data_IF_552516076047
#
_entry.id   IF_552516076047
#
_cell.length_a   1.000
_cell.length_b   1.000
_cell.length_c   1.000
_cell.angle_alpha   90.00
_cell.angle_beta   90.00
_cell.angle_gamma   90.00
#
_symmetry.space_group_name_H-M   'P 1'
#
loop_
_entity.id
_entity.type
_entity.pdbx_description
1 polymer ?
#
# COMPACT_ATOMS: atom_id res chain seq x y z
N UNK A 1 2.88 43.31 -6.52
CA UNK A 1 2.26 42.57 -5.61
C UNK A 1 2.92 41.68 -5.52
N UNK A 2 4.19 40.95 -4.89
CA UNK A 2 4.38 39.71 -4.09
C UNK A 2 3.70 40.15 -3.30
N UNK A 3 2.83 38.89 -2.40
CA UNK A 3 3.44 37.32 -1.86
C UNK A 3 2.30 36.53 -2.53
N UNK A 4 2.28 35.71 -3.04
CA UNK A 4 1.48 34.08 -3.43
C UNK A 4 2.05 33.29 -2.90
N UNK A 5 2.76 33.23 -1.59
CA UNK A 5 3.63 31.94 -1.16
C UNK A 5 2.47 31.46 0.21
N UNK A 6 1.90 30.98 -0.73
CA UNK A 6 1.04 29.60 0.02
C UNK A 6 2.18 28.66 0.46
N UNK A 7 2.07 27.84 2.17
CA UNK A 7 3.16 27.57 2.37
C UNK A 7 3.58 26.26 2.06
N UNK A 8 5.02 26.88 1.40
CA UNK A 8 5.38 25.67 0.92
C UNK A 8 5.75 24.42 1.58
N UNK A 9 4.30 23.49 1.40
CA UNK A 9 4.97 21.99 1.88
C UNK A 9 5.39 22.25 0.51
N UNK A 10 7.13 20.97 1.00
CA UNK A 10 8.22 20.84 -0.01
C UNK A 10 7.42 19.88 -1.09
N UNK A 11 7.64 20.11 -2.54
CA UNK A 11 6.88 18.99 -3.14
C UNK A 11 6.79 17.48 -3.23
N UNK A 12 7.82 17.45 -2.20
CA UNK A 12 7.94 15.75 -1.96
C UNK A 12 6.98 15.34 -0.79
N UNK A 13 7.03 16.04 0.26
CA UNK A 13 5.80 15.52 1.12
C UNK A 13 4.44 15.98 0.46
N UNK A 14 3.90 16.50 -0.82
CA UNK A 14 2.61 16.19 -1.16
C UNK A 14 3.05 15.11 -2.52
N UNK A 15 3.83 14.73 -2.81
CA UNK A 15 4.27 13.61 -3.88
C UNK A 15 4.19 12.24 -3.20
N UNK A 16 4.40 12.33 -1.70
CA UNK A 16 4.31 11.38 -0.75
C UNK A 16 2.97 10.97 -0.20
N UNK A 17 2.37 12.52 0.23
CA UNK A 17 1.03 12.19 0.56
C UNK A 17 0.16 11.66 -0.64
N UNK A 18 0.25 11.82 -1.51
CA UNK A 18 -0.38 11.06 -2.83
C UNK A 18 -0.07 9.44 -2.83
N UNK A 19 1.51 9.53 -2.92
CA UNK A 19 1.89 7.91 -3.10
C UNK A 19 1.40 7.34 -1.71
N UNK A 20 1.54 7.82 -0.52
CA UNK A 20 0.88 6.72 0.73
C UNK A 20 -0.39 6.94 0.24
N UNK A 21 -1.29 7.93 0.13
CA UNK A 21 -2.54 7.43 -0.79
C UNK A 21 -3.39 6.59 -1.45
N UNK A 22 -2.35 6.13 -2.44
CA UNK A 22 -2.07 5.25 -3.33
C UNK A 22 -1.60 3.76 -2.89
N UNK A 23 -0.72 3.63 -2.20
CA UNK A 23 -0.47 2.63 -1.47
C UNK A 23 -1.26 1.51 -0.09
N UNK A 24 -2.11 2.83 0.30
CA UNK A 24 -3.16 2.42 0.97
C UNK A 24 -3.96 2.02 0.38
N UNK A 25 -4.83 2.58 -0.80
CA UNK A 25 -5.54 2.23 -1.36
C UNK A 25 -5.30 0.91 -2.65
N UNK A 26 -4.33 0.73 -2.61
CA UNK A 26 -3.59 -0.55 -3.14
C UNK A 26 -4.15 -1.50 -2.30
N UNK A 27 -3.66 -1.44 -0.77
CA UNK A 27 -3.46 -2.51 0.30
C UNK A 27 -4.84 -2.79 0.23
N UNK A 28 -5.95 -1.96 0.35
CA UNK A 28 -7.28 -2.21 0.37
C UNK A 28 -8.17 -3.16 -0.67
N UNK A 29 -7.04 -2.66 -2.52
CA UNK A 29 -7.46 -3.53 -3.49
C UNK A 29 -7.24 -4.91 -3.04
N UNK A 30 -5.78 -5.08 -3.05
CA UNK A 30 -5.62 -6.42 -2.83
C UNK A 30 -6.30 -7.22 -1.85
N UNK A 31 -6.59 -6.75 -0.66
CA UNK A 31 -7.58 -7.51 0.41
C UNK A 31 -8.90 -7.99 0.05
N UNK A 32 -9.80 -7.26 -1.04
CA UNK A 32 -10.58 -7.68 -1.82
C UNK A 32 -10.47 -8.22 -3.46
N UNK A 33 -9.55 -8.19 -3.82
CA UNK A 33 -9.11 -9.01 -4.65
C UNK A 33 -9.12 -10.63 -3.68
N UNK A 34 -8.29 -10.84 -3.06
CA UNK A 34 -8.00 -11.93 -2.24
C UNK A 34 -9.52 -12.43 -1.57
N UNK A 35 -10.33 -12.15 -0.99
CA UNK A 35 -11.63 -12.47 -0.99
C UNK A 35 -12.01 -12.95 -2.06
N UNK A 36 -12.19 -11.92 -3.13
CA UNK A 36 -13.09 -12.13 -4.80
C UNK A 36 -12.45 -13.55 -4.81
N UNK A 37 -10.56 -13.71 -4.96
CA UNK A 37 -10.44 -14.89 -5.58
C UNK A 37 -10.58 -16.32 -4.80
N UNK A 38 -10.68 -15.94 -3.10
CA UNK A 38 -10.93 -17.50 -2.15
C UNK A 38 -12.41 -17.54 -2.33
N UNK A 39 -13.43 -16.90 -2.51
CA UNK A 39 -14.83 -17.14 -2.71
C UNK A 39 -14.98 -17.66 -4.15
N UNK A 40 -14.63 -17.22 -5.51
CA UNK A 40 -14.77 -17.41 -6.83
C UNK A 40 -14.29 -19.11 -7.20
N UNK A 41 -12.80 -19.06 -6.11
CA UNK A 41 -12.09 -20.63 -6.04
C UNK A 41 -12.58 -21.30 -4.94
N UNK A 42 -13.52 -21.15 -4.30
CA UNK A 42 -13.75 -22.28 -2.99
C UNK A 42 -13.86 -23.32 -3.28
N UNK A 43 -13.81 -23.97 -4.62
CA UNK A 43 -14.00 -25.21 -4.76
C UNK A 43 -12.68 -25.92 -5.54
N UNK A 44 -11.84 -25.01 -5.64
CA UNK A 44 -10.75 -25.19 -6.67
C UNK A 44 -9.53 -25.57 -5.78
N UNK A 45 -9.00 -26.56 -5.79
CA UNK A 45 -8.00 -27.38 -5.62
C UNK A 45 -6.49 -27.34 -6.14
N UNK A 46 -5.59 -26.14 -6.14
CA UNK A 46 -4.15 -25.68 -6.74
C UNK A 46 -3.09 -26.74 -5.71
N UNK A 47 -2.63 -27.38 -6.29
CA UNK A 47 -1.22 -27.96 -5.60
C UNK A 47 -1.46 -28.84 -4.66
N UNK A 48 -2.51 -29.28 -4.65
CA UNK A 48 -3.08 -30.13 -3.31
C UNK A 48 -3.25 -29.14 -2.38
N UNK A 49 -3.70 -27.57 -2.47
CA UNK A 49 -4.07 -26.62 -1.11
C UNK A 49 -5.25 -26.45 -1.92
N UNK A 50 -6.35 -25.49 -0.74
CA UNK A 50 -7.65 -24.64 -1.58
C UNK A 50 -6.56 -23.37 -1.80
N UNK A 51 -7.19 -22.87 -3.42
CA UNK A 51 -6.82 -21.28 -3.68
C UNK A 51 -6.94 -20.79 -2.85
N UNK A 52 -7.87 -20.51 -1.76
CA UNK A 52 -7.96 -19.67 -0.41
C UNK A 52 -7.01 -19.30 0.09
N UNK A 53 -5.97 -20.79 0.48
CA UNK A 53 -4.87 -21.23 1.33
C UNK A 53 -3.58 -20.05 0.49
N UNK A 54 -3.60 -20.22 -0.96
CA UNK A 54 -3.17 -19.65 -2.01
C UNK A 54 -2.81 -18.06 -2.07
N UNK A 55 -4.14 -17.59 -1.76
CA UNK A 55 -4.27 -16.46 -1.60
C UNK A 55 -3.90 -15.70 -0.89
N UNK A 56 -4.20 -16.39 0.88
CA UNK A 56 -2.75 -15.63 1.93
C UNK A 56 -1.42 -15.83 1.76
N UNK A 57 -1.06 -17.10 1.30
CA UNK A 57 0.33 -16.97 1.48
C UNK A 57 1.18 -15.95 -0.05
N UNK A 58 0.33 -15.56 -0.77
CA UNK A 58 0.64 -14.63 -1.67
C UNK A 58 0.55 -13.14 -1.60
N UNK A 59 -0.43 -13.03 -1.00
CA UNK A 59 -0.92 -11.17 -0.73
C UNK A 59 -0.75 -11.15 0.52
N UNK A 60 -0.96 -12.00 1.51
CA UNK A 60 0.03 -11.71 3.02
C UNK A 60 1.06 -10.78 3.23
N UNK A 61 2.07 -11.56 2.02
CA UNK A 61 3.78 -10.94 1.68
C UNK A 61 3.57 -9.38 0.94
N UNK A 62 2.54 -9.24 0.08
CA UNK A 62 2.02 -8.20 -0.74
C UNK A 62 1.30 -6.72 0.08
N UNK A 63 0.35 -7.30 1.41
CA UNK A 63 0.21 -6.36 2.27
C UNK A 63 1.17 -5.74 3.14
N UNK A 64 1.90 -6.98 3.63
CA UNK A 64 2.95 -6.32 4.18
C UNK A 64 4.41 -5.40 3.55
N UNK A 65 4.56 -5.61 1.98
CA UNK A 65 5.75 -4.88 1.84
C UNK A 65 5.12 -3.90 1.45
N UNK A 66 3.88 -3.63 1.30
CA UNK A 66 2.61 -2.12 0.93
C UNK A 66 3.08 -1.45 1.96
N UNK A 67 2.67 -2.14 3.08
CA UNK A 67 2.50 -1.49 5.01
C UNK A 67 4.03 -1.25 5.19
N UNK A 68 5.22 -2.22 4.68
CA UNK A 68 6.38 -1.47 4.82
C UNK A 68 7.00 -0.34 4.34
N UNK A 69 6.76 -0.38 2.49
CA UNK A 69 6.61 1.04 2.08
C UNK A 69 6.26 1.91 2.34
N UNK A 70 5.36 1.85 2.97
CA UNK A 70 4.70 3.45 3.75
C UNK A 70 5.29 3.74 4.69
N UNK A 71 5.44 2.66 5.33
CA UNK A 71 6.21 3.26 7.00
C UNK A 71 7.50 3.43 6.61
N UNK A 72 8.56 2.99 5.40
CA UNK A 72 9.96 3.22 5.24
C UNK A 72 9.61 5.06 4.57
N UNK A 73 8.55 5.08 3.66
CA UNK A 73 9.22 6.73 3.21
C UNK A 73 8.37 7.83 3.89
N UNK A 74 7.45 7.15 5.16
CA UNK A 74 7.06 7.88 6.51
C UNK A 74 8.54 8.44 7.41
N UNK A 75 9.06 6.99 7.47
CA UNK A 75 10.69 7.19 8.23
C UNK A 75 11.49 8.38 6.99
N UNK A 76 11.60 8.69 5.79
CA UNK A 76 12.50 8.84 4.87
C UNK A 76 11.80 10.46 4.92
N UNK A 77 10.55 10.81 4.80
CA UNK A 77 10.19 12.16 4.72
C UNK A 77 10.30 12.85 6.46
N UNK A 78 10.50 11.96 7.72
CA UNK A 78 10.55 12.45 8.99
C UNK A 78 11.91 12.95 9.09
N UNK A 79 12.76 12.48 8.46
CA UNK A 79 14.38 12.04 8.52
C UNK A 79 14.81 13.28 7.93
N UNK A 80 14.35 13.67 6.79
CA UNK A 80 14.63 15.19 6.37
C UNK A 80 14.83 16.24 6.66
N UNK A 81 13.24 16.08 7.55
CA UNK A 81 13.29 17.31 8.85
C UNK A 81 13.40 17.92 9.65
N UNK A 82 15.09 16.68 9.99
CA UNK A 82 16.01 16.71 11.30
C UNK A 82 17.31 17.68 10.75
N UNK A 83 17.46 17.90 9.26
CA UNK A 83 18.80 19.10 9.11
C UNK A 83 18.41 20.41 9.02
#
# INVERSE_FOLDING_TARGET
>A
MPEDEGPALTDEQEIWSALRTAIGGLAVLDLVAMIIVSEAMEESTWQGMSVSVWAIVIGVPIFALLSALTLFGDRIILRNHRQ
#
